data_IF_092721912801
#
_entry.id   IF_092721912801
#
_cell.length_a   1.000
_cell.length_b   1.000
_cell.length_c   1.000
_cell.angle_alpha   90.00
_cell.angle_beta   90.00
_cell.angle_gamma   90.00
#
_symmetry.space_group_name_H-M   'P 1'
#
loop_
_entity.id
_entity.type
_entity.pdbx_description
1 polymer ?
#
# COMPACT_ATOMS: atom_id res chain seq x y z
N UNK A 1 10.86 -23.98 6.61
CA UNK A 1 10.91 -22.98 7.37
C UNK A 1 9.86 -22.21 8.47
N UNK A 2 9.90 -21.62 8.87
CA UNK A 2 9.17 -21.10 9.47
C UNK A 2 9.21 -19.51 9.42
N UNK A 3 8.89 -18.93 9.14
CA UNK A 3 9.51 -17.18 9.32
C UNK A 3 9.44 -16.43 10.58
N UNK A 4 10.64 -16.01 11.07
CA UNK A 4 10.78 -15.72 12.08
C UNK A 4 10.11 -15.02 12.79
N UNK A 5 9.10 -13.56 12.15
CA UNK A 5 7.39 -13.37 12.38
C UNK A 5 6.56 -14.10 13.15
N UNK A 6 6.58 -15.45 12.35
CA UNK A 6 5.42 -16.56 13.16
C UNK A 6 5.58 -16.67 14.70
N UNK A 7 6.82 -16.69 15.32
CA UNK A 7 7.24 -16.84 16.17
C UNK A 7 7.44 -15.70 17.21
N UNK A 8 7.76 -14.82 16.45
CA UNK A 8 7.31 -13.22 17.67
C UNK A 8 5.78 -12.77 17.60
N UNK A 9 5.00 -13.01 17.06
CA UNK A 9 3.86 -12.45 16.91
C UNK A 9 2.80 -13.35 17.36
N UNK A 10 2.93 -14.17 18.07
CA UNK A 10 2.00 -15.19 18.69
C UNK A 10 0.90 -14.54 19.50
N UNK A 11 -0.20 -14.31 19.05
CA UNK A 11 -1.70 -13.55 19.64
C UNK A 11 -2.09 -12.94 20.75
N UNK A 12 -2.00 -11.28 21.26
CA UNK A 12 -1.89 -10.75 21.99
C UNK A 12 -2.66 -9.21 21.96
N UNK A 13 -3.45 -8.53 21.55
CA UNK A 13 -3.68 -7.25 21.83
C UNK A 13 -3.11 -6.28 23.03
N UNK A 14 -2.38 -5.34 22.36
CA UNK A 14 -2.24 -4.49 23.73
C UNK A 14 -3.38 -3.41 24.14
N UNK A 15 -2.39 -2.72 26.01
CA UNK A 15 -3.17 -1.33 26.04
C UNK A 15 -1.80 -0.44 26.97
N UNK A 16 -1.44 0.90 26.50
CA UNK A 16 -1.48 2.29 26.65
C UNK A 16 0.03 1.88 27.86
N UNK A 17 0.66 3.04 27.64
CA UNK A 17 2.25 3.45 27.58
C UNK A 17 2.89 3.89 28.74
N UNK A 18 3.89 3.47 29.20
CA UNK A 18 4.74 4.14 30.40
C UNK A 18 5.82 4.06 29.83
N UNK A 19 6.89 5.32 30.25
CA UNK A 19 8.64 5.68 29.90
C UNK A 19 9.29 4.46 29.09
N UNK A 20 9.93 4.45 27.57
CA UNK A 20 10.14 3.79 26.89
C UNK A 20 10.91 2.86 27.81
N UNK A 21 10.55 1.77 28.00
CA UNK A 21 11.29 0.57 28.15
C UNK A 21 11.37 -0.42 27.26
N UNK A 22 11.40 0.16 25.59
CA UNK A 22 11.10 -0.78 24.38
C UNK A 22 12.83 -1.08 24.00
N UNK A 23 12.97 -2.07 22.98
CA UNK A 23 13.94 -2.31 22.50
C UNK A 23 14.05 -1.34 21.03
N UNK A 24 15.66 -0.37 20.95
CA UNK A 24 15.11 0.52 19.58
C UNK A 24 15.21 -0.31 18.64
N UNK A 25 15.69 -1.41 18.51
CA UNK A 25 15.57 -1.74 17.02
C UNK A 25 14.54 -2.74 16.59
N UNK A 26 13.69 -2.90 17.57
CA UNK A 26 12.31 -3.95 17.51
C UNK A 26 11.06 -3.25 17.60
N UNK A 27 11.39 -2.25 18.41
CA UNK A 27 10.02 -1.34 19.61
C UNK A 27 9.52 -2.29 20.50
N UNK A 28 9.56 -3.32 20.69
CA UNK A 28 9.31 -4.22 21.86
C UNK A 28 9.50 -4.01 22.98
N UNK A 29 8.15 -3.53 24.06
CA UNK A 29 8.37 -3.53 25.27
C UNK A 29 9.17 -4.63 26.28
N UNK A 30 9.59 -4.39 27.37
CA UNK A 30 10.00 -5.52 28.22
C UNK A 30 9.52 -6.26 28.86
N UNK A 31 7.77 -6.51 28.70
CA UNK A 31 7.35 -7.46 28.69
C UNK A 31 7.12 -8.22 27.46
N UNK A 32 7.12 -7.65 26.24
CA UNK A 32 7.34 -8.36 24.84
C UNK A 32 8.65 -9.23 24.62
N UNK A 33 9.56 -8.81 25.87
CA UNK A 33 10.92 -9.60 25.02
C UNK A 33 11.54 -10.52 26.44
N UNK A 34 12.44 -11.50 26.58
CA UNK A 34 12.87 -12.19 27.15
C UNK A 34 13.85 -11.58 28.16
N UNK A 35 14.48 -10.77 27.43
CA UNK A 35 15.22 -9.91 28.17
C UNK A 35 15.74 -8.88 27.33
N UNK A 36 15.83 -7.69 28.37
CA UNK A 36 16.14 -6.02 27.48
C UNK A 36 17.17 -5.78 28.24
N UNK A 37 18.37 -5.27 27.56
CA UNK A 37 19.32 -5.19 28.10
C UNK A 37 19.56 -2.97 27.63
N UNK A 38 20.33 -2.51 28.79
CA UNK A 38 20.29 -1.15 28.77
C UNK A 38 21.46 -1.02 28.42
N UNK A 39 21.59 0.12 27.48
CA UNK A 39 22.67 1.29 27.31
C UNK A 39 22.40 2.25 27.82
N UNK A 40 23.55 3.73 27.81
CA UNK A 40 23.45 4.68 28.43
C UNK A 40 22.50 5.44 27.70
N UNK A 41 21.89 5.01 26.81
CA UNK A 41 20.89 6.18 25.35
C UNK A 41 20.37 4.76 24.64
N UNK A 42 20.36 4.06 24.65
CA UNK A 42 19.44 2.42 23.94
C UNK A 42 19.64 1.12 24.55
N UNK A 43 18.00 0.69 24.45
CA UNK A 43 17.49 -0.95 24.81
C UNK A 43 17.85 -1.49 23.46
N UNK A 44 18.36 -2.45 23.95
CA UNK A 44 18.51 -4.08 22.95
C UNK A 44 17.50 -5.54 23.13
N UNK A 45 16.78 -6.07 23.04
CA UNK A 45 16.20 -7.11 23.76
C UNK A 45 16.96 -8.63 22.91
N UNK A 46 17.22 -9.50 23.78
CA UNK A 46 18.16 -10.53 23.33
C UNK A 46 17.17 -11.04 22.15
N UNK A 47 16.40 -10.90 21.42
CA UNK A 47 15.64 -11.27 20.03
C UNK A 47 16.96 -10.49 18.87
N UNK A 48 17.05 -9.08 19.11
CA UNK A 48 17.86 -8.74 18.35
C UNK A 48 19.13 -8.77 18.47
N UNK A 49 19.85 -9.53 19.63
CA UNK A 49 21.07 -9.12 20.34
C UNK A 49 21.17 -11.13 19.46
N UNK A 50 20.43 -11.96 19.29
CA UNK A 50 20.84 -13.06 18.65
C UNK A 50 20.56 -13.47 17.32
N UNK A 51 19.87 -12.39 16.53
CA UNK A 51 19.71 -12.28 15.24
C UNK A 51 20.37 -11.30 14.68
N UNK A 52 21.31 -10.42 15.28
CA UNK A 52 22.55 -9.79 15.14
C UNK A 52 23.82 -10.91 15.31
N UNK A 53 23.81 -11.28 16.25
CA UNK A 53 24.77 -12.62 16.44
C UNK A 53 25.00 -13.94 15.37
N UNK A 54 23.55 -14.12 14.52
CA UNK A 54 23.48 -15.15 13.77
C UNK A 54 24.12 -14.64 12.11
N UNK A 55 23.33 -13.15 12.28
CA UNK A 55 24.15 -12.47 11.24
C UNK A 55 25.40 -12.72 11.15
N UNK A 56 26.30 -11.96 12.49
CA UNK A 56 27.84 -11.96 12.06
C UNK A 56 28.17 -13.46 12.42
N UNK A 57 27.62 -14.61 12.68
CA UNK A 57 28.74 -15.93 12.63
C UNK A 57 28.33 -16.88 11.60
N UNK A 58 27.49 -16.04 10.68
CA UNK A 58 27.24 -16.52 9.18
C UNK A 58 28.25 -16.13 7.65
N UNK A 59 29.01 -15.15 8.66
CA UNK A 59 30.24 -14.69 7.59
C UNK A 59 31.58 -14.56 8.02
N UNK A 60 32.28 -15.29 7.08
CA UNK A 60 33.66 -15.56 6.88
C UNK A 60 34.39 -14.62 5.64
N UNK A 61 34.32 -13.74 5.14
CA UNK A 61 34.79 -12.99 4.43
C UNK A 61 33.70 -11.22 4.30
N UNK A 62 34.46 -10.05 3.88
CA UNK A 62 34.29 -8.99 3.78
C UNK A 62 32.87 -8.64 2.58
N UNK A 63 33.31 -9.28 1.27
CA UNK A 63 32.68 -9.19 -0.02
C UNK A 63 31.53 -9.89 -0.38
N UNK A 64 32.15 -11.47 0.32
CA UNK A 64 30.58 -12.07 0.60
C UNK A 64 29.31 -11.58 1.64
N UNK A 65 29.91 -10.80 2.77
CA UNK A 65 29.24 -10.41 3.16
C UNK A 65 27.85 -9.71 2.93
N UNK A 66 28.26 -8.51 2.25
CA UNK A 66 27.30 -7.48 1.68
C UNK A 66 26.22 -8.17 1.05
N UNK A 67 27.00 -9.30 -0.07
CA UNK A 67 25.20 -10.57 -0.68
C UNK A 67 24.34 -11.09 0.40
N UNK A 68 24.98 -11.82 1.29
CA UNK A 68 24.71 -12.50 2.49
C UNK A 68 23.38 -11.39 3.19
N UNK A 69 24.54 -10.59 3.69
CA UNK A 69 22.73 -9.39 4.20
C UNK A 69 21.77 -9.08 3.31
N UNK A 70 22.42 -8.78 1.81
CA UNK A 70 21.56 -8.27 0.89
C UNK A 70 20.66 -9.53 1.05
N UNK A 71 20.81 -10.88 0.67
CA UNK A 71 19.82 -11.80 0.90
C UNK A 71 18.83 -11.94 1.47
N UNK A 72 19.19 -11.60 2.83
CA UNK A 72 18.40 -12.21 4.30
C UNK A 72 17.47 -10.84 4.51
N UNK A 73 18.13 -9.52 4.35
CA UNK A 73 17.28 -8.38 4.18
C UNK A 73 16.24 -8.48 2.73
N UNK A 74 16.39 -8.97 1.95
CA UNK A 74 15.08 -8.84 0.84
C UNK A 74 14.67 -9.91 1.32
N UNK A 75 14.70 -11.24 1.85
CA UNK A 75 13.99 -12.59 2.14
C UNK A 75 12.63 -11.88 3.00
N UNK A 76 13.27 -11.00 4.07
CA UNK A 76 12.70 -10.75 5.17
C UNK A 76 11.88 -9.88 5.05
N UNK A 77 11.95 -8.78 4.17
CA UNK A 77 10.85 -8.02 3.46
C UNK A 77 9.85 -7.99 2.93
N UNK A 78 10.14 -9.21 1.40
CA UNK A 78 9.03 -10.13 1.21
C UNK A 78 8.59 -11.26 2.13
N UNK A 79 8.47 -11.54 3.05
CA UNK A 79 8.12 -12.35 4.13
C UNK A 79 7.29 -11.40 5.04
N UNK A 80 7.06 -9.93 5.41
CA UNK A 80 6.18 -9.81 6.51
C UNK A 80 4.83 -10.01 6.47
N UNK A 81 4.58 -9.89 8.01
CA UNK A 81 3.31 -9.99 7.79
C UNK A 81 2.48 -8.71 7.55
N UNK A 82 0.99 -8.71 7.27
CA UNK A 82 0.22 -7.39 6.73
C UNK A 82 -0.03 -6.99 8.12
N UNK A 83 -0.13 -5.50 7.55
CA UNK A 83 -0.19 -4.48 8.95
C UNK A 83 0.92 -4.27 10.04
N UNK A 84 2.15 -4.63 9.41
CA UNK A 84 3.16 -4.20 9.76
C UNK A 84 3.69 -3.00 10.44
N UNK A 85 3.79 -2.25 11.60
CA UNK A 85 4.41 -0.61 11.88
C UNK A 85 4.99 -0.02 10.68
N UNK A 86 4.39 0.89 9.83
CA UNK A 86 5.21 1.37 9.07
C UNK A 86 6.43 2.11 9.38
N UNK A 87 6.87 2.27 10.87
CA UNK A 87 8.31 2.82 11.07
C UNK A 87 9.00 1.28 11.26
N UNK A 88 8.57 0.19 11.29
CA UNK A 88 9.38 -1.30 10.97
C UNK A 88 9.50 -1.62 9.52
N UNK A 89 8.56 -1.03 8.88
CA UNK A 89 8.47 -1.75 7.38
C UNK A 89 9.57 -1.13 6.80
N UNK A 90 9.64 0.64 7.01
CA UNK A 90 10.43 1.62 6.65
C UNK A 90 11.75 1.40 6.76
N UNK A 91 11.97 0.99 7.89
CA UNK A 91 13.80 0.12 8.20
C UNK A 91 14.14 -0.51 7.56
N UNK A 92 13.52 -1.42 7.31
CA UNK A 92 14.06 -3.08 6.22
C UNK A 92 14.04 -1.97 4.82
N UNK A 93 13.01 -1.59 4.50
CA UNK A 93 12.65 -0.86 2.88
C UNK A 93 13.88 0.34 2.58
N UNK A 94 14.48 1.12 3.41
CA UNK A 94 15.47 1.75 3.75
C UNK A 94 17.27 0.87 3.52
N UNK A 95 17.19 -0.14 4.44
CA UNK A 95 18.12 -0.68 4.36
C UNK A 95 18.20 -1.77 2.91
N UNK A 96 17.11 -2.31 2.54
CA UNK A 96 17.41 -2.87 1.15
C UNK A 96 17.74 -2.17 0.07
N UNK A 97 16.92 -0.62 -0.24
CA UNK A 97 17.37 0.78 -1.02
C UNK A 97 18.84 0.11 -0.78
N UNK A 98 19.22 0.71 0.03
CA UNK A 98 21.18 0.85 0.36
C UNK A 98 22.08 0.16 0.36
N UNK A 99 21.32 -1.59 -0.21
CA UNK A 99 22.55 -2.76 -0.39
C UNK A 99 22.20 -3.01 -1.48
N UNK A 100 21.33 -2.39 -2.50
CA UNK A 100 20.92 -2.84 -3.89
C UNK A 100 21.29 -1.24 -4.62
N UNK A 101 21.59 -0.24 -4.26
CA UNK A 101 22.16 0.43 -4.78
C UNK A 101 22.43 0.31 -6.48
N UNK A 102 22.73 0.63 -7.51
CA UNK A 102 22.79 0.28 -8.80
C UNK A 102 22.13 -0.52 -9.56
N UNK A 103 21.64 -1.50 -8.70
CA UNK A 103 20.56 -2.72 -9.23
C UNK A 103 19.14 -2.07 -9.95
N UNK A 104 19.07 -2.24 -11.00
CA UNK A 104 17.55 -1.24 -11.18
C UNK A 104 16.63 -2.56 -11.43
N UNK A 105 16.69 -3.89 -11.38
CA UNK A 105 16.05 -5.06 -11.14
C UNK A 105 15.43 -4.98 -9.84
N UNK A 106 16.25 -5.05 -8.47
CA UNK A 106 16.32 -5.16 -7.39
C UNK A 106 15.64 -3.99 -6.92
N UNK A 107 15.66 -3.16 -7.29
CA UNK A 107 15.23 -2.00 -6.64
C UNK A 107 13.57 -1.97 -6.98
N UNK A 108 13.58 -2.29 -7.94
CA UNK A 108 12.00 -2.53 -8.42
C UNK A 108 11.33 -3.39 -7.59
N UNK A 109 11.78 -4.71 -7.37
CA UNK A 109 11.74 -5.41 -6.24
C UNK A 109 10.96 -5.08 -4.93
N UNK A 110 12.09 -4.38 -4.97
CA UNK A 110 12.21 -3.85 -3.20
C UNK A 110 10.99 -2.70 -3.30
N UNK A 111 10.93 -1.72 -4.98
CA UNK A 111 9.50 -0.98 -4.62
C UNK A 111 8.11 -1.95 -4.71
N UNK A 112 8.34 -3.27 -5.21
CA UNK A 112 6.65 -4.04 -4.80
C UNK A 112 6.87 -4.61 -3.80
N UNK A 113 7.69 -5.01 -3.06
CA UNK A 113 8.01 -5.39 -1.43
C UNK A 113 7.16 -4.72 -0.56
N UNK A 114 7.79 -2.82 -0.66
CA UNK A 114 7.59 -1.78 0.25
C UNK A 114 5.64 -2.12 -0.36
N UNK A 115 5.14 -1.54 -1.55
CA UNK A 115 3.78 -1.49 -1.61
C UNK A 115 3.01 -3.16 -0.68
N UNK A 116 3.55 -4.26 -0.85
CA UNK A 116 2.91 -5.18 -0.21
C UNK A 116 2.92 -5.21 1.07
N UNK A 117 3.83 -4.45 1.83
CA UNK A 117 4.26 -4.24 3.45
C UNK A 117 3.41 -3.19 3.89
N UNK A 118 2.70 -2.03 2.83
CA UNK A 118 2.15 -0.88 3.80
C UNK A 118 3.15 -0.01 3.66
N UNK A 119 4.12 0.13 2.43
CA UNK A 119 4.48 1.07 2.73
C UNK A 119 5.58 1.75 1.52
N UNK A 120 4.10 2.88 0.91
CA UNK A 120 4.11 3.77 -0.80
C UNK A 120 5.33 4.59 -0.72
N UNK A 121 5.77 5.48 0.02
CA UNK A 121 6.44 6.79 0.26
C UNK A 121 7.98 5.83 0.08
N UNK A 122 8.17 4.32 0.73
CA UNK A 122 9.50 3.49 0.79
C UNK A 122 9.67 2.73 -0.93
N UNK A 123 8.66 2.36 -1.53
CA UNK A 123 8.52 2.35 -2.90
C UNK A 123 8.47 3.16 -3.73
N UNK A 124 8.24 4.86 -3.75
CA UNK A 124 8.47 5.70 -4.10
C UNK A 124 10.02 5.88 -3.91
N UNK A 125 10.84 6.10 -3.02
CA UNK A 125 12.49 6.13 -2.46
C UNK A 125 13.40 4.87 -3.25
N UNK A 126 12.59 3.91 -3.69
CA UNK A 126 13.01 2.69 -4.06
C UNK A 126 13.50 2.93 -5.81
N UNK A 127 12.27 3.22 -6.48
CA UNK A 127 12.17 3.44 -7.66
C UNK A 127 12.73 4.95 -8.22
N UNK A 128 12.91 6.07 -7.28
CA UNK A 128 14.19 6.94 -7.47
C UNK A 128 15.59 7.07 -7.28
N UNK A 129 15.51 5.67 -6.55
CA UNK A 129 17.03 4.95 -6.59
C UNK A 129 17.74 4.30 -7.88
N UNK A 130 16.78 4.04 -8.86
CA UNK A 130 17.03 3.36 -10.11
C UNK A 130 17.72 4.14 -10.99
N UNK A 131 18.73 3.91 -11.48
CA UNK A 131 20.15 4.93 -12.45
C UNK A 131 19.20 5.80 -13.78
N UNK A 132 19.24 7.13 -14.13
CA UNK A 132 18.18 7.59 -14.12
C UNK A 132 18.44 6.67 -16.19
N UNK A 133 19.63 6.18 -16.99
CA UNK A 133 20.04 5.05 -17.94
C UNK A 133 18.92 4.36 -17.61
N UNK A 134 18.32 3.78 -16.64
CA UNK A 134 17.93 1.98 -16.73
C UNK A 134 16.29 2.46 -16.41
N UNK A 135 15.96 3.56 -16.10
CA UNK A 135 14.61 3.84 -15.66
C UNK A 135 13.51 3.75 -16.81
N UNK A 136 12.77 3.23 -16.57
CA UNK A 136 11.62 3.17 -18.06
C UNK A 136 10.23 3.64 -17.32
N UNK A 137 9.75 3.64 -18.36
CA UNK A 137 8.28 4.61 -17.95
C UNK A 137 7.09 3.63 -17.53
N UNK A 138 7.69 2.04 -17.14
CA UNK A 138 6.86 1.35 -15.97
C UNK A 138 6.95 1.61 -14.62
N UNK A 139 8.74 2.28 -14.54
CA UNK A 139 8.92 2.71 -13.45
C UNK A 139 8.46 4.46 -12.79
N UNK A 140 7.90 5.03 -13.96
CA UNK A 140 7.30 6.01 -13.68
C UNK A 140 5.84 5.83 -13.30
N UNK A 141 4.86 5.18 -13.70
CA UNK A 141 3.57 4.16 -14.27
C UNK A 141 3.55 3.71 -12.40
N UNK A 142 4.32 3.35 -12.25
CA UNK A 142 4.35 2.40 -10.70
C UNK A 142 4.37 3.52 -9.60
N UNK A 143 5.80 4.47 -10.18
CA UNK A 143 5.45 5.53 -8.79
C UNK A 143 4.36 6.27 -8.75
N UNK A 144 3.47 6.44 -10.14
CA UNK A 144 2.60 7.34 -9.82
C UNK A 144 1.38 7.07 -9.26
N UNK A 145 1.26 5.41 -9.36
CA UNK A 145 0.34 4.61 -8.32
C UNK A 145 0.12 4.60 -7.06
N UNK A 146 1.87 4.38 -6.57
CA UNK A 146 2.18 4.67 -5.31
C UNK A 146 2.02 5.78 -4.84
N UNK A 147 1.82 7.02 -4.96
CA UNK A 147 1.02 8.41 -5.20
C UNK A 147 -0.60 8.74 -4.70
N UNK A 148 -0.53 7.96 -5.97
CA UNK A 148 -2.11 7.73 -5.64
C UNK A 148 -2.39 7.18 -4.09
N UNK A 149 -2.02 6.21 -3.80
CA UNK A 149 -2.18 5.39 -2.34
C UNK A 149 -1.98 6.29 -1.32
N UNK A 150 -0.91 7.34 -1.55
CA UNK A 150 -0.68 8.00 -0.20
C UNK A 150 -1.62 9.08 -0.30
N UNK A 151 -2.57 9.43 -1.30
CA UNK A 151 -3.99 10.60 -1.10
C UNK A 151 -3.27 11.59 -1.93
N UNK A 152 -1.76 11.60 -2.31
CA UNK A 152 -1.21 12.63 -3.68
C UNK A 152 -1.78 12.69 -4.94
N UNK A 153 -2.92 12.49 -5.16
CA UNK A 153 -3.86 11.39 -6.59
C UNK A 153 -3.00 12.48 -7.56
N UNK A 154 -2.70 14.23 -7.04
CA UNK A 154 -2.40 15.39 -8.40
C UNK A 154 -0.92 15.14 -8.88
N UNK A 155 -0.08 14.60 -7.81
CA UNK A 155 1.07 14.36 -7.84
C UNK A 155 1.39 12.80 -8.55
N UNK A 156 0.51 11.51 -8.94
CA UNK A 156 0.43 10.91 -9.58
C UNK A 156 0.15 11.15 -10.86
N UNK A 157 -0.78 11.90 -11.51
CA UNK A 157 -1.23 12.41 -12.69
C UNK A 157 -0.39 13.26 -12.89
N UNK A 158 0.33 14.18 -12.48
CA UNK A 158 1.36 14.93 -12.97
C UNK A 158 2.62 13.99 -13.65
N UNK A 159 2.61 13.17 -12.73
CA UNK A 159 3.82 11.48 -13.70
C UNK A 159 3.19 11.05 -15.03
N UNK A 160 1.78 10.74 -14.68
CA UNK A 160 1.48 9.86 -15.66
C UNK A 160 1.26 10.66 -17.02
N UNK A 161 1.08 12.28 -16.80
CA UNK A 161 0.58 12.69 -17.75
C UNK A 161 2.24 13.68 -18.55
N UNK A 162 3.43 13.23 -17.57
CA UNK A 162 4.48 13.59 -18.55
C UNK A 162 5.39 12.32 -19.22
N UNK A 163 4.20 11.17 -19.27
CA UNK A 163 4.55 10.02 -20.28
C UNK A 163 4.94 10.19 -21.16
N UNK A 164 5.51 10.05 -22.29
CA UNK A 164 5.70 10.28 -23.73
C UNK A 164 4.87 8.57 -23.87
N UNK A 165 3.62 8.56 -24.62
CA UNK A 165 3.19 7.70 -25.30
C UNK A 165 3.75 6.92 -26.07
N UNK A 166 4.86 7.33 -26.90
CA UNK A 166 4.93 6.65 -27.84
C UNK A 166 6.53 5.61 -27.11
N UNK A 167 6.82 5.93 -26.12
CA UNK A 167 7.87 4.79 -25.14
C UNK A 167 6.82 4.41 -24.39
N UNK A 168 5.89 4.01 -24.19
CA UNK A 168 4.77 2.77 -23.33
C UNK A 168 4.66 1.67 -23.96
N UNK A 169 4.75 0.46 -23.33
CA UNK A 169 4.66 -0.67 -23.93
C UNK A 169 3.37 -0.85 -24.44
N UNK A 170 2.62 -1.66 -24.91
CA UNK A 170 1.11 -2.26 -25.57
C UNK A 170 0.31 -2.47 -24.44
N UNK A 171 0.95 -2.99 -23.21
CA UNK A 171 0.10 -3.32 -22.29
C UNK A 171 0.07 -1.70 -21.49
N UNK A 172 0.80 -1.04 -20.98
CA UNK A 172 0.98 0.51 -20.60
C UNK A 172 0.05 1.36 -21.59
N UNK A 173 -0.20 1.19 -22.18
CA UNK A 173 -0.91 2.31 -23.29
C UNK A 173 -2.32 1.92 -23.03
N UNK A 174 -2.66 0.52 -22.78
CA UNK A 174 -3.97 0.18 -22.30
C UNK A 174 -4.50 0.73 -21.06
N UNK A 175 -3.63 0.51 -20.23
CA UNK A 175 -3.57 0.41 -18.48
C UNK A 175 -3.24 2.15 -18.05
N UNK A 176 -2.80 2.71 -18.37
CA UNK A 176 -2.48 4.49 -18.15
C UNK A 176 -3.49 5.27 -18.13
N UNK A 177 -4.26 4.61 -19.05
CA UNK A 177 -5.62 5.67 -18.99
C UNK A 177 -6.96 5.20 -17.72
N UNK A 178 -6.43 4.39 -17.11
CA UNK A 178 -7.40 3.61 -16.00
C UNK A 178 -6.83 4.22 -14.97
N UNK A 179 -5.38 4.57 -14.41
CA UNK A 179 -4.78 4.75 -13.39
C UNK A 179 -4.87 6.32 -13.45
N UNK A 180 -5.39 7.14 -15.02
CA UNK A 180 -5.24 8.19 -14.92
C UNK A 180 -6.93 8.68 -14.52
N UNK A 181 -7.96 7.77 -14.66
CA UNK A 181 -9.77 7.81 -14.51
C UNK A 181 -9.55 7.72 -12.98
N UNK A 182 -9.14 6.72 -12.47
CA UNK A 182 -8.66 6.86 -10.90
C UNK A 182 -8.49 7.82 -9.89
N UNK A 183 -6.97 8.04 -10.38
CA UNK A 183 -6.58 9.36 -9.60
C UNK A 183 -7.51 10.54 -9.54
N UNK A 184 -7.85 10.39 -11.35
CA UNK A 184 -9.17 11.48 -10.99
C UNK A 184 -10.29 11.81 -10.52
N UNK A 185 -10.94 10.68 -10.28
CA UNK A 185 -11.66 10.44 -9.64
C UNK A 185 -12.03 10.65 -8.09
N UNK A 186 -10.60 9.70 -7.71
CA UNK A 186 -10.15 9.99 -6.41
C UNK A 186 -9.66 11.00 -5.64
N UNK A 187 -9.17 11.91 -6.09
CA UNK A 187 -8.77 13.33 -6.05
C UNK A 187 -9.95 14.35 -6.54
N UNK A 188 -11.38 14.27 -6.50
CA UNK A 188 -12.10 15.51 -6.77
C UNK A 188 -11.78 16.31 -7.55
N UNK A 189 -10.91 15.76 -9.04
CA UNK A 189 -10.29 16.42 -9.97
C UNK A 189 -11.52 16.26 -11.29
N UNK A 190 -12.29 15.12 -11.45
CA UNK A 190 -13.24 14.98 -12.36
C UNK A 190 -14.15 15.73 -12.12
N UNK A 191 -15.19 16.44 -13.49
CA UNK A 191 -16.19 16.68 -13.25
C UNK A 191 -17.32 15.72 -13.56
N UNK A 192 -18.66 16.65 -13.15
CA UNK A 192 -20.00 15.72 -13.34
C UNK A 192 -20.30 14.80 -14.27
N UNK A 193 -19.79 15.77 -15.84
CA UNK A 193 -20.28 15.84 -17.26
C UNK A 193 -19.66 14.92 -17.55
N UNK A 194 -18.16 14.65 -16.39
CA UNK A 194 -17.23 12.95 -17.51
C UNK A 194 -17.50 11.87 -16.66
N UNK A 195 -18.39 11.95 -15.91
CA UNK A 195 -18.87 10.86 -15.27
C UNK A 195 -19.19 9.74 -16.09
N UNK A 196 -19.76 9.60 -16.99
CA UNK A 196 -20.97 8.84 -17.77
C UNK A 196 -19.48 7.79 -18.72
N UNK A 197 -18.37 8.91 -19.09
CA UNK A 197 -17.83 8.57 -20.13
C UNK A 197 -16.69 7.54 -19.26
N UNK A 198 -16.11 8.16 -17.90
CA UNK A 198 -15.30 7.27 -17.04
C UNK A 198 -15.38 5.79 -16.74
N UNK A 199 -17.20 6.38 -16.18
CA UNK A 199 -17.67 5.18 -15.96
C UNK A 199 -17.52 3.90 -17.62
N UNK A 200 -18.52 4.35 -18.76
CA UNK A 200 -18.18 2.90 -19.64
C UNK A 200 -16.64 2.79 -19.82
N UNK A 201 -15.23 3.64 -20.15
CA UNK A 201 -14.06 3.13 -20.33
C UNK A 201 -13.70 2.05 -19.08
N UNK A 202 -13.83 2.20 -17.75
CA UNK A 202 -13.82 1.32 -17.05
C UNK A 202 -14.31 -0.02 -17.42
N UNK A 203 -15.86 0.05 -17.50
CA UNK A 203 -16.82 -1.47 -17.87
C UNK A 203 -15.96 -1.79 -19.09
N UNK A 204 -15.60 -0.87 -20.27
CA UNK A 204 -14.90 -1.58 -21.25
C UNK A 204 -13.38 -1.89 -20.65
N UNK A 205 -12.83 -1.78 -20.35
CA UNK A 205 -11.27 -1.88 -20.04
C UNK A 205 -11.76 -3.58 -19.50
N UNK A 206 -12.50 -3.31 -18.12
CA UNK A 206 -12.69 -4.76 -17.87
C UNK A 206 -13.23 -5.41 -18.39
N UNK A 207 -13.87 -5.41 -19.28
CA UNK A 207 -14.13 -6.71 -19.89
C UNK A 207 -13.73 -6.84 -20.98
N UNK A 208 -13.19 -6.13 -22.01
CA UNK A 208 -12.35 -6.28 -23.44
C UNK A 208 -11.00 -6.04 -23.15
N UNK A 209 -10.53 -5.15 -22.87
CA UNK A 209 -8.90 -4.59 -22.60
C UNK A 209 -8.51 -5.61 -21.70
N UNK A 210 -8.58 -5.78 -20.50
CA UNK A 210 -7.70 -6.46 -19.39
C UNK A 210 -8.04 -8.06 -19.68
N UNK A 211 -8.93 -8.81 -20.14
CA UNK A 211 -8.50 -10.19 -20.22
C UNK A 211 -7.12 -10.59 -21.41
N UNK A 212 -7.42 -9.91 -22.18
CA UNK A 212 -6.04 -9.61 -23.40
C UNK A 212 -4.79 -9.20 -22.93
N UNK A 213 -4.80 -8.89 -21.78
CA UNK A 213 -3.32 -7.76 -21.65
C UNK A 213 -2.52 -8.91 -21.31
N UNK A 214 -1.54 -9.28 -21.64
CA UNK A 214 -0.17 -10.02 -20.93
C UNK A 214 0.63 -9.60 -20.10
N UNK A 215 -0.36 -9.85 -19.15
CA UNK A 215 0.19 -9.64 -17.72
C UNK A 215 0.10 -10.49 -16.59
N UNK A 216 0.37 -10.31 -15.47
CA UNK A 216 0.41 -11.70 -14.35
C UNK A 216 -0.76 -11.66 -13.79
N UNK A 217 -1.40 -12.54 -13.00
CA UNK A 217 -2.62 -12.86 -12.19
C UNK A 217 -2.53 -11.79 -11.23
N UNK A 218 -1.29 -11.29 -10.50
CA UNK A 218 -1.80 -10.80 -9.24
C UNK A 218 -2.20 -9.22 -10.00
N UNK A 219 -1.44 -8.60 -10.76
CA UNK A 219 -1.42 -7.40 -11.32
C UNK A 219 -2.97 -7.40 -11.77
N UNK A 220 -3.70 -9.03 -12.77
CA UNK A 220 -4.82 -7.96 -13.37
C UNK A 220 -6.10 -7.91 -12.09
N UNK A 221 -5.54 -9.05 -11.26
CA UNK A 221 -6.79 -8.70 -10.27
C UNK A 221 -6.53 -7.32 -9.24
N UNK A 222 -5.80 -6.62 -9.11
CA UNK A 222 -5.86 -4.73 -8.99
C UNK A 222 -6.14 -4.66 -10.01
N UNK A 223 -6.14 -4.51 -11.28
CA UNK A 223 -6.55 -3.83 -12.06
C UNK A 223 -8.60 -4.09 -12.00
N UNK A 224 -8.57 -5.04 -12.35
CA UNK A 224 -10.36 -5.18 -12.01
C UNK A 224 -10.68 -4.95 -10.96
N UNK A 225 -10.21 -4.83 -9.53
CA UNK A 225 -10.40 -3.54 -8.60
C UNK A 225 -10.43 -2.37 -8.77
N UNK A 226 -9.72 -1.97 -9.39
CA UNK A 226 -9.39 -0.22 -10.00
C UNK A 226 -10.73 0.14 -10.49
N UNK A 227 -10.63 -0.94 -11.81
CA UNK A 227 -11.71 -0.89 -12.89
C UNK A 227 -12.91 -0.42 -12.10
N UNK A 228 -13.46 -1.74 -11.32
CA UNK A 228 -14.67 -1.14 -10.24
C UNK A 228 -14.65 -0.28 -9.48
N UNK A 229 -13.72 0.19 -8.89
CA UNK A 229 -13.48 1.35 -8.02
C UNK A 229 -13.66 2.66 -8.69
N UNK A 230 -13.11 2.53 -9.94
CA UNK A 230 -13.42 4.08 -10.78
C UNK A 230 -14.91 4.01 -11.56
N UNK A 231 -15.51 2.70 -12.01
CA UNK A 231 -16.73 2.52 -11.95
C UNK A 231 -17.67 3.60 -11.06
N UNK A 232 -17.30 2.37 -9.79
CA UNK A 232 -18.34 3.32 -8.51
C UNK A 232 -18.43 4.44 -8.01
N UNK A 233 -16.98 4.88 -8.32
CA UNK A 233 -16.69 6.51 -7.97
C UNK A 233 -17.62 7.48 -9.62
N UNK A 234 -17.52 7.10 -10.67
CA UNK A 234 -17.87 7.77 -11.25
C UNK A 234 -19.64 7.90 -11.66
N UNK A 235 -20.25 6.97 -11.38
CA UNK A 235 -21.66 6.58 -10.98
C UNK A 235 -21.92 7.61 -9.54
N UNK A 236 -21.48 7.68 -8.65
CA UNK A 236 -21.11 8.59 -6.90
C UNK A 236 -21.23 9.60 -7.75
N UNK A 237 -20.46 9.91 -8.37
CA UNK A 237 -20.03 11.59 -9.33
C UNK A 237 -20.81 12.07 -9.96
N UNK A 238 -21.51 11.39 -10.83
CA UNK A 238 -23.02 11.36 -11.57
C UNK A 238 -24.27 11.44 -10.70
N UNK A 239 -24.28 11.57 -9.67
CA UNK A 239 -25.16 11.95 -8.42
C UNK A 239 -26.20 10.07 -8.16
N UNK A 240 -25.71 9.52 -8.59
CA UNK A 240 -26.66 7.97 -8.63
C UNK A 240 -26.12 7.10 -7.58
N UNK A 241 -26.68 7.80 -6.19
CA UNK A 241 -25.70 7.53 -5.23
C UNK A 241 -26.48 5.89 -4.77
N UNK A 242 -27.73 5.78 -5.11
CA UNK A 242 -28.38 4.12 -5.23
C UNK A 242 -27.86 3.24 -5.60
N UNK A 243 -27.51 3.83 -6.82
CA UNK A 243 -26.75 2.52 -7.60
C UNK A 243 -24.85 2.71 -7.46
N UNK A 244 -24.44 3.75 -7.12
CA UNK A 244 -23.08 3.48 -5.99
C UNK A 244 -23.33 2.23 -5.24
N UNK A 245 -24.33 2.43 -4.26
CA UNK A 245 -24.34 1.58 -3.29
C UNK A 245 -24.58 0.36 -3.58
N UNK A 246 -25.42 -0.11 -4.54
CA UNK A 246 -25.67 -1.21 -5.23
C UNK A 246 -24.61 -1.81 -6.06
N UNK A 247 -23.94 -1.19 -6.42
CA UNK A 247 -22.50 -1.80 -6.88
C UNK A 247 -21.62 -2.06 -5.89
N UNK A 248 -21.42 -1.13 -4.90
CA UNK A 248 -20.15 -1.74 -3.97
C UNK A 248 -20.55 -2.76 -2.78
N UNK A 249 -22.29 -2.83 -2.37
CA UNK A 249 -22.49 -4.29 -1.62
C UNK A 249 -22.26 -5.81 -2.92
N UNK A 250 -22.31 -5.28 -3.60
CA UNK A 250 -22.81 -6.53 -4.32
C UNK A 250 -20.56 -6.79 -4.63
N UNK A 251 -20.18 -6.40 -5.31
CA UNK A 251 -18.56 -6.13 -5.00
C UNK A 251 -17.79 -7.26 -3.17
N UNK A 252 -18.47 -6.06 -2.40
CA UNK A 252 -18.51 -6.46 -1.32
C UNK A 252 -18.86 -7.60 -1.09
N UNK A 253 -19.69 -8.24 -1.13
CA UNK A 253 -19.97 -9.95 -0.88
C UNK A 253 -19.26 -10.95 -1.26
N UNK A 254 -18.30 -10.40 -2.38
CA UNK A 254 -17.07 -11.16 -2.66
C UNK A 254 -15.78 -11.08 -2.57
N UNK A 255 -15.71 -9.70 -2.43
CA UNK A 255 -14.39 -8.98 -1.60
C UNK A 255 -14.82 -8.43 -0.20
N UNK A 256 -14.92 -8.83 0.92
CA UNK A 256 -15.10 -8.43 1.87
C UNK A 256 -13.69 -7.31 2.62
N UNK A 257 -13.03 -7.80 2.09
CA UNK A 257 -11.49 -7.20 3.25
C UNK A 257 -11.39 -5.78 2.09
N UNK A 258 -11.97 -5.46 1.19
CA UNK A 258 -11.56 -4.00 0.27
C UNK A 258 -11.81 -2.78 1.19
N UNK A 259 -10.87 -2.66 1.80
CA UNK A 259 -10.59 -1.47 2.25
C UNK A 259 -11.64 -0.24 1.81
N UNK A 260 -11.18 0.30 0.23
CA UNK A 260 -11.23 1.36 -0.13
C UNK A 260 -12.95 0.77 -0.33
N UNK A 261 -13.41 0.48 -1.02
CA UNK A 261 -15.17 -0.18 -1.38
C UNK A 261 -15.66 0.14 -0.21
N UNK A 262 -15.19 -0.19 1.04
CA UNK A 262 -16.32 0.52 2.26
C UNK A 262 -15.95 1.83 2.20
N UNK A 263 -14.60 2.25 2.78
CA UNK A 263 -14.40 3.59 2.35
C UNK A 263 -15.53 4.60 1.57
N UNK A 264 -15.76 3.87 0.28
CA UNK A 264 -16.58 4.52 -0.54
C UNK A 264 -17.57 4.51 -0.28
N UNK A 265 -17.70 3.40 0.23
CA UNK A 265 -19.37 3.26 1.00
C UNK A 265 -19.83 3.90 1.78
N UNK A 266 -18.77 4.32 2.48
CA UNK A 266 -19.03 5.54 3.43
C UNK A 266 -19.54 6.71 2.61
N UNK A 267 -18.63 7.21 1.76
CA UNK A 267 -18.81 8.58 1.19
C UNK A 267 -20.21 8.73 0.71
N UNK A 268 -20.65 6.98 0.10
CA UNK A 268 -22.11 7.46 -0.03
C UNK A 268 -23.14 7.67 0.60
N UNK A 269 -23.26 6.80 1.82
CA UNK A 269 -24.09 6.61 3.14
C UNK A 269 -23.95 8.37 3.37
N UNK A 270 -22.79 8.48 3.46
CA UNK A 270 -22.69 10.25 4.03
C UNK A 270 -23.37 11.08 2.78
N UNK A 271 -23.09 11.13 1.92
CA UNK A 271 -23.62 12.10 0.95
C UNK A 271 -24.84 11.75 0.71
N UNK A 272 -25.84 11.02 1.44
CA UNK A 272 -27.46 10.91 1.87
C UNK A 272 -27.55 10.89 3.19
N UNK A 273 -26.79 11.58 4.02
CA UNK A 273 -27.16 12.00 5.32
C UNK A 273 -27.59 10.75 6.34
N UNK A 274 -27.34 9.49 5.91
CA UNK A 274 -27.48 8.30 6.66
C UNK A 274 -26.44 7.98 7.62
N UNK A 275 -26.34 8.79 8.73
CA UNK A 275 -25.49 8.89 9.37
C UNK A 275 -25.27 7.77 10.65
N UNK A 276 -26.37 7.14 10.73
CA UNK A 276 -26.16 5.63 11.49
C UNK A 276 -25.12 4.12 10.08
N UNK A 277 -26.04 4.56 9.36
CA UNK A 277 -25.30 3.66 8.23
C UNK A 277 -23.98 3.69 7.82
N UNK A 278 -23.71 5.42 8.37
CA UNK A 278 -22.23 5.99 7.42
C UNK A 278 -21.38 5.46 8.72
N UNK A 279 -21.56 5.36 10.30
CA UNK A 279 -21.04 4.67 11.08
C UNK A 279 -20.61 3.68 10.90
N UNK A 280 -21.49 2.90 10.93
CA UNK A 280 -21.83 1.36 10.85
C UNK A 280 -20.10 0.81 9.66
N UNK A 281 -20.69 1.62 8.14
CA UNK A 281 -19.96 1.24 7.34
C UNK A 281 -18.39 1.64 7.60
N UNK A 282 -18.05 3.05 8.45
CA UNK A 282 -16.98 3.58 8.36
C UNK A 282 -15.73 2.67 9.37
N UNK A 283 -16.99 1.88 10.50
CA UNK A 283 -16.25 0.94 11.21
C UNK A 283 -15.86 -0.20 10.29
N UNK A 284 -16.61 -0.74 9.53
CA UNK A 284 -15.56 -1.95 8.70
C UNK A 284 -14.99 -1.47 7.44
N UNK A 285 -14.47 -0.17 6.88
CA UNK A 285 -13.65 0.35 6.43
C UNK A 285 -12.32 0.48 7.17
N UNK A 286 -12.27 0.71 8.65
CA UNK A 286 -11.34 0.74 9.30
C UNK A 286 -10.74 -0.42 10.21
N UNK A 287 -11.77 -1.72 10.26
CA UNK A 287 -11.21 -2.74 10.35
C UNK A 287 -10.57 -3.86 9.25
N UNK A 288 -10.58 -3.33 7.84
CA UNK A 288 -10.14 -3.51 6.71
C UNK A 288 -8.69 -3.06 6.40
N UNK A 289 -8.88 -1.50 6.57
CA UNK A 289 -7.72 -0.28 5.96
C UNK A 289 -6.30 -0.62 6.77
N UNK A 290 -5.29 -0.11 6.15
CA UNK A 290 -3.85 -0.31 7.03
C UNK A 290 -4.28 0.97 7.95
N UNK A 291 -3.91 0.70 9.32
CA UNK A 291 -4.07 1.35 10.70
C UNK A 291 -3.40 3.04 10.20
N UNK A 292 -1.99 3.24 9.65
CA UNK A 292 -1.11 4.01 9.38
C UNK A 292 -1.24 4.87 8.06
N UNK A 293 -2.29 4.00 7.22
CA UNK A 293 -2.98 4.84 6.03
C UNK A 293 -3.88 5.43 5.67
N UNK A 294 -3.82 6.39 4.41
CA UNK A 294 -4.89 7.20 4.44
C UNK A 294 -6.80 7.49 4.75
N UNK A 295 -6.66 6.04 3.96
CA UNK A 295 -7.99 6.05 4.29
C UNK A 295 -8.26 5.60 5.45
N UNK A 296 -7.31 5.35 6.32
CA UNK A 296 -7.93 5.00 7.77
C UNK A 296 -7.82 6.67 8.77
N UNK A 297 -6.73 7.54 7.83
CA UNK A 297 -6.92 8.74 8.54
C UNK A 297 -8.12 9.80 8.23
N UNK A 298 -8.50 10.03 7.05
CA UNK A 298 -9.62 10.07 6.17
C UNK A 298 -10.70 9.77 6.70
N UNK A 299 -10.66 8.91 6.82
CA UNK A 299 -12.29 8.12 7.58
C UNK A 299 -12.45 8.75 9.36
N UNK A 300 -10.82 8.19 10.51
CA UNK A 300 -11.29 9.23 11.66
C UNK A 300 -11.15 10.69 12.06
N UNK A 301 -10.67 11.14 10.48
CA UNK A 301 -11.19 12.76 10.72
C UNK A 301 -12.56 13.16 10.18
N UNK A 302 -13.32 12.30 9.46
CA UNK A 302 -14.31 12.57 9.14
C UNK A 302 -15.39 13.05 9.96
N UNK A 303 -16.26 13.94 10.25
CA UNK A 303 -17.37 14.37 10.84
C UNK A 303 -19.18 13.42 10.51
N UNK A 304 -19.02 13.04 11.44
CA UNK A 304 -20.28 12.41 11.74
C UNK A 304 -21.24 12.85 12.33
N UNK A 305 -22.58 12.84 11.82
CA UNK A 305 -23.49 14.35 12.34
C UNK A 305 -23.99 13.43 13.79
N UNK A 306 -24.72 14.50 14.56
CA UNK A 306 -25.08 13.89 15.65
C UNK A 306 -25.65 12.51 16.13
N UNK A 307 -25.38 11.91 17.26
CA UNK A 307 -26.38 10.44 17.35
C UNK A 307 -27.61 10.90 17.30
N UNK A 308 -28.44 10.71 16.79
CA UNK A 308 -30.16 10.92 16.84
C UNK A 308 -30.56 10.14 18.24
#
# INVERSE_FOLDING_TARGET
MTSFWSRVFGTGAAPAAEPSMACSFCGLDRSQVTKLIAGPKTFICDGCVRLAKEIIDREGSIEGRVDGVRGVVLNELASLPPNMPRATVRKLVLAAIALCEGDAGTLRQVASAAWSAGDPEGGVLALRRIPEGDRTPEDVIAEAVHHDTMGAHAAGLALLDALDPAALSPSAREIVPLHRAAMRLAGDIARPEEARELEQAAIEFARRVLPELAIDDGYRVALEREAFLVRARAVRLAGELARAEALLREHLLAHEMDAEAWALLFDVHHARGEHELARTVRTKALEHAHPEGPIAARLRDASIGPFR
#
